data_IF_859169140126
#
_entry.id   IF_859169140126
#
_cell.length_a   1.000
_cell.length_b   1.000
_cell.length_c   1.000
_cell.angle_alpha   90.00
_cell.angle_beta   90.00
_cell.angle_gamma   90.00
#
_symmetry.space_group_name_H-M   'P 1'
#
loop_
_entity.id
_entity.type
_entity.pdbx_description
1 polymer ?
#
# COMPACT_ATOMS: atom_id res chain seq x y z
N UNK A 1 -22.64 -31.40 -17.80
CA UNK A 1 -21.77 -31.62 -16.48
C UNK A 1 -20.51 -30.58 -16.63
N UNK A 2 -19.76 -30.81 -17.53
CA UNK A 2 -18.59 -30.07 -18.16
C UNK A 2 -18.36 -28.61 -18.47
N UNK A 3 -19.73 -27.91 -19.18
CA UNK A 3 -20.07 -26.89 -18.99
C UNK A 3 -20.21 -25.63 -18.07
N UNK A 4 -20.57 -26.42 -16.96
CA UNK A 4 -20.75 -25.52 -15.89
C UNK A 4 -19.61 -25.56 -15.09
N UNK A 5 -18.63 -26.37 -15.03
CA UNK A 5 -17.24 -26.08 -14.43
C UNK A 5 -16.68 -24.95 -15.20
N UNK A 6 -16.14 -24.93 -16.31
CA UNK A 6 -15.54 -23.98 -17.64
C UNK A 6 -15.93 -22.74 -17.50
N UNK A 7 -17.47 -22.55 -17.40
CA UNK A 7 -17.82 -21.19 -16.79
C UNK A 7 -17.30 -20.28 -15.99
N UNK A 8 -17.61 -21.23 -14.67
CA UNK A 8 -16.75 -21.28 -12.65
C UNK A 8 -15.69 -20.49 -13.30
N UNK A 9 -14.56 -21.52 -14.22
CA UNK A 9 -13.43 -21.43 -13.54
C UNK A 9 -12.54 -19.85 -14.37
N UNK A 10 -13.81 -19.67 -15.08
CA UNK A 10 -13.40 -18.50 -16.14
C UNK A 10 -13.86 -16.93 -15.46
N UNK A 11 -15.09 -16.91 -14.78
CA UNK A 11 -15.28 -16.26 -13.43
C UNK A 11 -14.50 -16.05 -12.57
N UNK A 12 -13.59 -17.23 -12.32
CA UNK A 12 -12.76 -16.96 -11.16
C UNK A 12 -11.35 -16.52 -11.34
N UNK A 13 -11.23 -16.62 -13.13
CA UNK A 13 -9.69 -16.24 -13.09
C UNK A 13 -10.27 -14.87 -13.65
N UNK A 14 -11.34 -14.27 -14.49
CA UNK A 14 -11.27 -12.47 -14.48
C UNK A 14 -11.18 -12.22 -13.17
N UNK A 15 -11.78 -12.61 -12.39
CA UNK A 15 -12.36 -11.79 -11.07
C UNK A 15 -10.46 -11.69 -10.00
N UNK A 16 -9.76 -13.00 -10.59
CA UNK A 16 -8.33 -13.02 -10.00
C UNK A 16 -7.28 -11.88 -10.80
N UNK A 17 -7.36 -11.97 -12.39
CA UNK A 17 -6.90 -10.89 -13.05
C UNK A 17 -7.30 -9.52 -12.74
N UNK A 18 -8.30 -9.45 -13.07
CA UNK A 18 -8.84 -8.35 -12.26
C UNK A 18 -8.56 -7.56 -10.95
N UNK A 19 -8.19 -8.43 -10.13
CA UNK A 19 -7.69 -7.84 -8.28
C UNK A 19 -6.44 -7.99 -8.90
N UNK A 20 -5.58 -8.61 -9.13
CA UNK A 20 -3.87 -9.09 -9.80
C UNK A 20 -3.80 -7.36 -10.33
N UNK A 21 -4.78 -7.21 -11.25
CA UNK A 21 -4.36 -5.55 -12.06
C UNK A 21 -4.48 -4.58 -11.10
N UNK A 22 -5.32 -4.44 -10.54
CA UNK A 22 -5.83 -3.63 -9.27
C UNK A 22 -4.66 -3.09 -8.20
N UNK A 23 -3.96 -4.37 -7.95
CA UNK A 23 -3.47 -4.49 -6.87
C UNK A 23 -1.92 -4.06 -7.09
N UNK A 24 -1.15 -4.01 -8.98
CA UNK A 24 -0.18 -3.43 -9.75
C UNK A 24 -0.20 -1.91 -9.83
N UNK A 25 -1.61 -1.36 -9.87
CA UNK A 25 -1.67 -0.26 -10.00
C UNK A 25 -2.00 0.59 -8.74
N UNK A 26 -1.96 -0.07 -7.59
CA UNK A 26 -1.65 0.73 -6.61
C UNK A 26 -0.29 0.26 -5.92
N UNK A 27 0.30 -0.48 -6.37
CA UNK A 27 1.83 -0.66 -5.85
C UNK A 27 2.72 0.07 -6.58
N UNK A 28 1.98 0.91 -8.12
CA UNK A 28 2.59 1.54 -8.99
C UNK A 28 2.51 3.20 -8.56
N UNK A 29 1.10 3.22 -7.97
CA UNK A 29 0.93 4.97 -7.17
C UNK A 29 1.43 4.81 -5.59
N UNK A 30 1.88 3.31 -5.17
CA UNK A 30 2.59 3.94 -3.81
C UNK A 30 3.87 4.44 -4.28
N UNK A 31 4.32 3.51 -5.60
CA UNK A 31 6.19 3.86 -5.46
C UNK A 31 5.93 5.34 -6.10
N UNK A 32 5.16 5.74 -6.95
CA UNK A 32 5.14 7.08 -7.86
C UNK A 32 5.09 8.13 -6.46
N UNK A 33 4.22 8.39 -5.76
CA UNK A 33 4.28 8.88 -4.58
C UNK A 33 5.19 9.38 -3.78
N UNK A 34 5.61 8.21 -3.31
CA UNK A 34 6.88 8.00 -2.52
C UNK A 34 8.41 8.86 -2.87
N UNK A 35 8.48 8.11 -4.53
CA UNK A 35 9.25 8.94 -4.92
C UNK A 35 9.59 10.54 -5.50
N UNK A 36 8.09 10.59 -5.43
CA UNK A 36 8.08 12.84 -5.63
C UNK A 36 8.06 12.77 -4.31
N UNK A 37 7.73 12.27 -3.28
CA UNK A 37 7.75 13.06 -2.14
C UNK A 37 9.45 12.78 -1.63
N UNK A 38 10.18 12.20 -1.84
CA UNK A 38 11.27 11.80 -1.16
C UNK A 38 12.42 12.81 -2.45
N UNK A 39 11.82 13.20 -3.74
CA UNK A 39 12.52 14.06 -4.60
C UNK A 39 12.45 15.43 -3.81
N UNK A 40 11.20 16.04 -3.57
CA UNK A 40 10.66 17.43 -3.39
C UNK A 40 11.66 17.62 -1.71
N UNK A 41 11.82 16.86 -1.01
CA UNK A 41 12.26 16.43 0.19
C UNK A 41 14.17 16.14 0.45
N UNK A 42 14.55 16.22 -0.59
CA UNK A 42 16.13 16.21 -0.91
C UNK A 42 16.96 17.04 -0.41
N UNK A 43 16.77 18.42 -0.31
CA UNK A 43 17.53 19.51 0.40
C UNK A 43 17.27 19.40 1.95
N UNK A 44 15.83 18.80 2.68
CA UNK A 44 15.68 18.65 3.85
C UNK A 44 16.27 17.83 4.69
N UNK A 45 16.15 16.47 3.82
CA UNK A 45 16.97 15.38 3.65
C UNK A 45 18.81 15.38 3.79
N UNK A 46 19.28 15.98 3.13
CA UNK A 46 20.61 16.17 3.15
C UNK A 46 20.72 17.26 4.19
N UNK A 47 20.27 18.24 4.54
CA UNK A 47 20.34 19.11 5.89
C UNK A 47 20.88 18.22 6.77
N UNK A 48 19.56 17.25 7.24
CA UNK A 48 19.62 16.29 8.56
C UNK A 48 20.62 15.62 8.42
N UNK A 49 21.09 14.94 7.10
CA UNK A 49 22.39 14.45 6.80
C UNK A 49 23.57 15.20 7.54
N UNK A 50 23.67 16.02 7.08
CA UNK A 50 24.78 16.98 6.94
C UNK A 50 25.01 17.26 9.25
N UNK A 51 23.79 17.54 9.65
CA UNK A 51 23.99 18.03 10.97
C UNK A 51 23.72 16.22 12.17
N UNK A 52 24.58 15.13 10.88
CA UNK A 52 24.52 13.96 11.36
C UNK A 52 23.68 12.74 11.86
N UNK A 53 22.01 13.20 11.24
CA UNK A 53 21.45 12.27 11.46
C UNK A 53 21.48 11.02 10.80
N UNK A 54 21.66 9.66 11.45
CA UNK A 54 21.99 8.26 10.79
C UNK A 54 20.89 8.10 9.80
N UNK A 55 21.19 7.31 8.96
CA UNK A 55 20.54 6.50 8.12
C UNK A 55 19.58 6.23 8.70
N UNK A 56 19.61 5.01 9.48
CA UNK A 56 18.38 4.50 10.03
C UNK A 56 17.23 5.35 10.86
N UNK A 57 17.58 6.52 11.15
CA UNK A 57 16.66 7.58 11.48
C UNK A 57 15.83 7.80 10.32
N UNK A 58 16.27 8.17 9.48
CA UNK A 58 15.25 8.93 8.20
C UNK A 58 14.49 7.73 7.68
N UNK A 59 15.35 6.31 7.52
CA UNK A 59 14.36 5.22 6.98
C UNK A 59 13.12 4.86 8.15
N UNK A 60 13.53 4.91 9.44
CA UNK A 60 12.45 4.56 10.03
C UNK A 60 11.30 5.60 10.19
N UNK A 61 11.48 6.79 9.82
CA UNK A 61 10.84 8.29 9.72
C UNK A 61 10.00 7.71 8.73
N UNK A 62 10.61 7.67 7.17
CA UNK A 62 9.45 7.00 6.19
C UNK A 62 8.19 6.04 6.13
N UNK A 63 8.95 4.92 6.75
CA UNK A 63 8.07 3.76 6.83
C UNK A 63 6.76 4.38 7.77
N UNK A 64 7.22 5.32 9.28
CA UNK A 64 6.16 5.19 9.91
C UNK A 64 5.73 6.65 9.49
N UNK A 65 5.37 7.23 8.62
CA UNK A 65 4.78 8.57 7.63
C UNK A 65 3.84 7.52 6.90
N UNK A 66 4.54 6.46 5.91
CA UNK A 66 4.05 5.56 5.72
C UNK A 66 2.75 4.67 6.23
N UNK A 67 3.08 3.80 6.81
CA UNK A 67 2.28 3.38 7.84
C UNK A 67 1.00 4.10 8.79
N UNK A 68 1.69 5.14 9.32
CA UNK A 68 0.65 6.24 9.80
C UNK A 68 -0.17 6.56 8.51
N UNK A 69 -0.25 7.09 7.48
CA UNK A 69 -0.96 6.98 6.12
C UNK A 69 -2.06 5.80 6.22
N UNK A 70 -1.77 4.82 6.35
CA UNK A 70 -2.94 3.34 6.17
C UNK A 70 -3.24 3.22 7.50
N UNK A 71 -2.81 3.88 8.61
CA UNK A 71 -3.71 3.84 10.05
C UNK A 71 -5.04 4.78 9.96
N UNK A 72 -4.99 5.72 9.37
CA UNK A 72 -5.72 7.12 9.18
C UNK A 72 -6.71 6.85 7.80
N UNK A 73 -6.57 5.88 6.94
CA UNK A 73 -7.37 5.14 5.94
C UNK A 73 -8.44 3.95 6.57
N UNK A 74 -7.79 3.26 7.66
CA UNK A 74 -8.55 2.21 8.29
C UNK A 74 -10.18 2.48 8.57
N UNK A 75 -10.34 3.93 9.74
CA UNK A 75 -11.91 4.16 9.76
C UNK A 75 -12.61 4.21 8.49
N UNK A 76 -12.08 4.97 7.55
CA UNK A 76 -12.89 5.24 6.18
C UNK A 76 -12.91 3.78 5.44
N UNK A 77 -11.75 2.88 5.03
CA UNK A 77 -12.40 1.28 4.63
C UNK A 77 -13.36 0.74 5.33
N UNK A 78 -13.42 0.48 6.82
CA UNK A 78 -14.35 0.19 7.62
C UNK A 78 -15.55 0.31 7.29
N UNK A 79 -15.73 2.01 7.22
CA UNK A 79 -17.19 2.42 7.37
C UNK A 79 -17.80 2.16 6.35
N UNK A 80 -16.62 2.21 5.10
CA UNK A 80 -17.44 1.94 3.63
C UNK A 80 -17.56 0.40 3.32
N UNK A 81 -16.78 -0.47 3.88
CA UNK A 81 -17.45 -2.18 3.80
C UNK A 81 -18.37 -2.26 4.64
N UNK A 82 -18.54 -1.92 5.70
CA UNK A 82 -19.78 -2.06 6.66
C UNK A 82 -21.09 -1.71 5.99
N UNK A 83 -20.72 -0.59 5.18
CA UNK A 83 -21.97 -0.18 4.30
C UNK A 83 -22.38 -1.21 3.09
N UNK A 84 -21.53 -1.02 2.60
CA UNK A 84 -21.35 -2.82 1.45
C UNK A 84 -22.17 -3.71 2.04
N UNK A 85 -21.64 -4.20 3.08
CA UNK A 85 -22.51 -5.56 3.77
C UNK A 85 -24.20 -4.88 3.97
N UNK A 86 -24.27 -3.79 4.42
CA UNK A 86 -25.45 -3.34 5.45
C UNK A 86 -26.46 -3.03 3.70
N UNK A 87 -25.69 -2.57 2.70
CA UNK A 87 -26.74 -2.46 1.54
C UNK A 87 -26.97 -3.84 0.65
N UNK A 88 -26.76 -4.47 1.50
CA UNK A 88 -26.88 -6.59 0.72
C UNK A 88 -25.54 -6.14 -1.08
N UNK A 89 -25.14 -5.11 -1.13
CA UNK A 89 -24.04 -4.87 -2.25
C UNK A 89 -23.21 -6.54 -2.88
N UNK A 90 -22.70 -7.14 -2.16
CA UNK A 90 -21.69 -8.27 -1.40
C UNK A 90 -22.68 -9.56 -1.52
N UNK A 91 -23.05 -10.35 -2.64
CA UNK A 91 -23.73 -11.03 -2.65
C UNK A 91 -23.85 -12.01 -1.66
N UNK A 92 -24.74 -12.14 -0.68
CA UNK A 92 -24.64 -12.59 0.89
C UNK A 92 -25.17 -13.85 0.35
N UNK A 93 -25.83 -14.37 -0.45
CA UNK A 93 -26.76 -15.63 -0.93
C UNK A 93 -25.64 -17.25 -0.85
N UNK A 94 -24.62 -16.27 -1.59
CA UNK A 94 -23.24 -17.01 -1.78
C UNK A 94 -22.40 -18.06 -0.71
N UNK A 95 -21.92 -16.57 0.74
CA UNK A 95 -21.44 -16.92 1.61
C UNK A 95 -22.07 -16.24 2.76
N UNK A 96 -22.72 -17.02 4.00
CA UNK A 96 -22.93 -15.75 5.03
C UNK A 96 -21.99 -15.42 5.55
N UNK A 97 -22.52 -13.74 5.73
CA UNK A 97 -21.87 -12.86 6.66
C UNK A 97 -20.99 -13.45 8.01
N UNK A 98 -20.39 -13.92 8.39
CA UNK A 98 -19.45 -13.98 9.44
C UNK A 98 -18.60 -12.73 9.92
N UNK A 99 -18.80 -12.26 11.06
CA UNK A 99 -18.01 -11.39 11.52
C UNK A 99 -16.39 -12.10 11.75
N UNK A 100 -16.04 -13.02 11.71
CA UNK A 100 -14.65 -13.63 12.04
C UNK A 100 -14.29 -13.59 10.48
N UNK A 101 -15.31 -14.34 9.56
CA UNK A 101 -14.24 -14.17 8.11
C UNK A 101 -14.48 -12.90 7.81
N UNK A 102 -14.64 -12.03 8.33
CA UNK A 102 -14.46 -10.20 7.68
C UNK A 102 -13.73 -9.99 8.55
N UNK A 103 -13.07 -9.72 9.87
CA UNK A 103 -11.95 -9.42 10.42
C UNK A 103 -10.41 -10.49 9.57
N UNK A 104 -11.02 -11.95 9.45
CA UNK A 104 -9.76 -12.08 8.85
C UNK A 104 -9.18 -11.81 7.37
N UNK A 105 -10.47 -11.13 6.53
CA UNK A 105 -10.15 -10.90 5.34
C UNK A 105 -9.49 -9.56 5.65
N UNK A 106 -10.17 -8.55 6.40
CA UNK A 106 -9.85 -7.19 6.35
C UNK A 106 -7.92 -7.23 6.77
N UNK A 107 -7.96 -8.00 7.64
CA UNK A 107 -6.38 -8.29 8.29
C UNK A 107 -5.54 -8.62 7.55
N UNK A 108 -5.76 -9.75 6.57
CA UNK A 108 -5.10 -10.15 5.30
C UNK A 108 -4.75 -8.76 4.74
N UNK A 109 -6.05 -8.24 4.01
CA UNK A 109 -6.06 -6.92 2.84
C UNK A 109 -5.04 -6.20 3.64
N UNK A 110 -5.25 -5.73 5.01
CA UNK A 110 -4.42 -4.58 5.99
C UNK A 110 -2.92 -5.06 6.01
N UNK A 111 -2.50 -6.41 6.18
CA UNK A 111 -1.24 -6.83 6.02
C UNK A 111 -0.65 -7.06 4.77
N UNK A 112 -1.62 -7.14 3.52
CA UNK A 112 -0.81 -7.20 2.41
C UNK A 112 -0.74 -5.54 1.56
N UNK A 113 -1.43 -4.76 2.32
CA UNK A 113 -1.58 -3.13 1.74
C UNK A 113 -0.05 -2.49 2.66
N UNK A 114 0.02 -2.92 3.74
CA UNK A 114 1.26 -2.55 4.50
C UNK A 114 2.53 -2.89 4.22
N UNK A 115 2.56 -4.35 3.86
CA UNK A 115 3.97 -5.21 3.16
C UNK A 115 3.76 -4.49 1.24
N UNK A 116 3.22 -3.70 0.33
CA UNK A 116 3.28 -3.22 -0.61
C UNK A 116 3.85 -1.57 -0.38
N UNK A 117 3.37 -1.12 1.00
CA UNK A 117 3.95 -0.02 1.17
C UNK A 117 5.53 0.09 1.78
N UNK A 118 6.02 -1.21 2.76
CA UNK A 118 6.92 -1.08 3.00
C UNK A 118 7.87 -1.20 1.95
N UNK A 119 7.62 -1.94 0.66
CA UNK A 119 8.12 -2.56 -0.33
C UNK A 119 8.54 -1.11 -1.21
N UNK A 120 7.00 -0.50 -1.78
CA UNK A 120 7.74 0.59 -2.23
C UNK A 120 7.71 1.83 -1.42
N UNK A 121 8.42 2.15 -0.18
CA UNK A 121 9.11 3.16 0.29
C UNK A 121 10.58 2.49 0.13
N UNK A 122 10.88 0.95 -0.05
CA UNK A 122 12.15 0.57 -0.17
C UNK A 122 13.06 1.04 -0.86
N UNK A 123 12.38 1.39 -2.09
CA UNK A 123 12.97 1.70 -3.48
C UNK A 123 13.91 2.86 -3.45
N UNK A 124 13.13 3.91 -3.05
CA UNK A 124 13.11 5.18 -3.04
C UNK A 124 13.95 6.01 -1.98
N UNK A 125 13.95 5.19 -0.36
CA UNK A 125 14.48 5.27 0.20
C UNK A 125 15.99 4.90 -0.07
N UNK A 126 16.53 3.35 -0.18
CA UNK A 126 17.50 2.69 -0.62
C UNK A 126 18.11 3.84 -1.42
N UNK A 127 17.37 4.83 -2.78
CA UNK A 127 18.45 5.90 -3.48
C UNK A 127 18.75 6.93 -2.43
N UNK A 128 17.78 7.75 -2.12
CA UNK A 128 18.05 8.72 -1.32
C UNK A 128 18.93 8.60 -0.18
N UNK A 129 19.35 7.94 0.64
CA UNK A 129 20.11 7.22 1.97
C UNK A 129 21.69 7.15 1.15
N UNK A 130 22.06 6.64 -0.20
CA UNK A 130 23.01 6.47 -0.66
C UNK A 130 23.94 7.42 -1.23
N UNK A 131 22.94 8.73 -1.50
CA UNK A 131 23.55 10.02 -2.21
C UNK A 131 24.72 10.83 -1.09
N UNK A 132 25.89 11.45 -1.25
CA UNK A 132 26.52 11.67 -0.94
C UNK A 132 26.23 13.02 -0.23
N UNK A 133 26.44 14.06 0.78
CA UNK A 133 25.73 15.23 1.29
C UNK A 133 25.93 16.19 0.30
N UNK A 134 27.13 16.00 0.04
CA UNK A 134 27.59 17.26 -0.89
C UNK A 134 26.66 17.34 -2.38
N UNK A 135 26.40 16.20 -2.75
CA UNK A 135 25.50 16.38 -3.98
C UNK A 135 24.40 16.40 -3.77
N UNK A 136 23.19 16.90 -2.60
CA UNK A 136 22.38 17.10 -2.24
C UNK A 136 22.16 18.71 -1.91
N UNK A 137 22.93 19.15 -1.86
CA UNK A 137 22.89 20.82 -1.31
C UNK A 137 24.08 21.40 -3.13
N UNK A 138 23.97 21.06 -3.92
CA UNK A 138 24.78 21.10 -5.37
C UNK A 138 23.14 21.34 -6.44
N UNK A 139 22.28 21.07 -5.57
CA UNK A 139 21.08 20.72 -7.03
C UNK A 139 19.96 22.47 -6.38
N UNK A 140 20.05 23.60 -6.26
CA UNK A 140 19.73 24.42 -5.59
C UNK A 140 20.14 25.33 -7.65
#
# INVERSE_FOLDING_TARGET
RDIHLDGKGREMSNKFSLMAFMLVNVFFGIIGTFWLRAQNRRGEIGLRMALGAYDGTLRRYLYLEGLCLLALTLPFIALFAINMVATDAIDTYRLPFTTGRFAISFGITYLMMSGMICLGIWLPVRKVTRMVPAEALHYE
#
